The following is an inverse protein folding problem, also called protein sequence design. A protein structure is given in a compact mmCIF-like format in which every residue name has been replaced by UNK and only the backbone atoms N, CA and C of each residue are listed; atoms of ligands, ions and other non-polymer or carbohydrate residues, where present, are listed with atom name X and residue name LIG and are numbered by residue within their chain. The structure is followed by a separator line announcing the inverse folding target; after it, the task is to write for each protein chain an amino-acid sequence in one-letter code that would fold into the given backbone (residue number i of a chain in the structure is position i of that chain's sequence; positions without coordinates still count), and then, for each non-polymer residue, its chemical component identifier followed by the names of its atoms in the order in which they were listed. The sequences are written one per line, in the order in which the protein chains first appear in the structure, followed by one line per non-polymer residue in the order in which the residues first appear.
data_IF_196520093603
#
_entry.id   IF_196520093603
#
_cell.length_a   1.000
_cell.length_b   1.000
_cell.length_c   1.000
_cell.angle_alpha   90.00
_cell.angle_beta   90.00
_cell.angle_gamma   90.00
#
_symmetry.space_group_name_H-M   'P 1'
#
loop_
_entity.id
_entity.type
_entity.pdbx_description
1 polymer ?
#
# COMPACT_ATOMS: atom_id res chain seq x y z
N UNK A 1 16.07 -13.02 -12.76
CA UNK A 1 15.79 -11.36 -11.88
C UNK A 1 17.32 -10.22 -12.20
N UNK A 2 17.34 -9.06 -12.57
CA UNK A 2 18.16 -8.21 -12.16
C UNK A 2 17.93 -6.98 -11.23
N UNK A 3 18.81 -7.92 -10.01
CA UNK A 3 18.71 -7.21 -8.36
C UNK A 3 18.95 -5.82 -8.47
N UNK A 4 19.14 -5.45 -9.96
CA UNK A 4 19.57 -4.12 -10.00
C UNK A 4 17.89 -2.56 -9.72
N UNK A 5 16.81 -3.58 -9.88
CA UNK A 5 15.92 -2.93 -9.89
C UNK A 5 14.67 -3.15 -8.65
N UNK A 6 15.21 -4.07 -7.83
CA UNK A 6 14.53 -4.34 -7.06
C UNK A 6 14.47 -3.45 -5.86
N UNK A 7 15.57 -2.52 -5.71
CA UNK A 7 15.77 -1.30 -5.20
C UNK A 7 14.94 -0.12 -4.89
N UNK A 8 14.82 0.37 -6.63
CA UNK A 8 14.43 1.25 -6.78
C UNK A 8 12.52 1.18 -7.09
N UNK A 9 12.36 0.04 -7.88
CA UNK A 9 10.81 -0.05 -7.47
C UNK A 9 10.06 -0.36 -5.91
N UNK A 10 10.91 -1.18 -5.01
CA UNK A 10 10.27 -1.45 -3.60
C UNK A 10 10.48 -0.19 -3.02
N UNK A 11 10.92 1.22 -3.16
CA UNK A 11 10.79 2.17 -3.36
C UNK A 11 9.68 3.65 -3.51
N UNK A 12 9.49 2.88 -5.06
CA UNK A 12 8.60 3.84 -5.50
C UNK A 12 6.90 2.63 -5.01
N UNK A 13 6.79 1.60 -4.21
CA UNK A 13 5.50 1.39 -4.42
C UNK A 13 5.63 1.69 -2.82
N UNK A 14 6.99 1.84 -1.74
CA UNK A 14 6.82 1.90 -0.22
C UNK A 14 5.89 3.35 -0.25
N UNK A 15 6.68 4.26 -1.51
CA UNK A 15 6.26 5.48 -1.11
C UNK A 15 4.75 6.48 -1.95
N UNK A 16 4.18 5.35 -2.99
CA UNK A 16 2.93 5.08 -2.90
C UNK A 16 2.41 3.78 -3.34
N UNK A 17 1.77 3.48 -2.20
CA UNK A 17 1.13 1.97 -1.87
C UNK A 17 -0.07 1.69 -2.85
N UNK A 18 -0.85 3.37 -3.48
CA UNK A 18 -1.97 3.33 -4.31
C UNK A 18 -1.42 3.82 -5.56
N UNK A 19 -0.51 3.87 -6.22
CA UNK A 19 -0.03 3.45 -7.52
C UNK A 19 -0.47 2.59 -8.38
N UNK A 20 -1.13 2.85 -9.59
CA UNK A 20 -1.32 1.66 -10.76
C UNK A 20 -0.22 1.35 -11.31
N UNK A 21 0.06 0.37 -11.76
CA UNK A 21 1.22 -0.57 -12.62
C UNK A 21 1.64 0.53 -14.09
N UNK A 22 0.80 1.21 -14.27
CA UNK A 22 1.58 2.15 -15.89
C UNK A 22 1.78 3.91 -14.71
N UNK A 23 1.60 3.87 -13.78
CA UNK A 23 1.94 4.89 -13.21
C UNK A 23 3.25 4.67 -12.62
N UNK A 24 3.77 3.14 -12.49
CA UNK A 24 4.91 2.48 -11.25
C UNK A 24 5.64 2.99 -12.77
N UNK A 25 5.37 2.64 -14.05
CA UNK A 25 6.40 1.97 -14.99
C UNK A 25 6.83 3.96 -15.44
N UNK A 26 5.33 4.56 -15.56
CA UNK A 26 6.01 6.21 -15.64
C UNK A 26 6.81 6.78 -15.42
N UNK A 27 7.04 6.31 -14.04
CA UNK A 27 7.84 6.52 -13.03
C UNK A 27 8.93 6.22 -12.98
N UNK A 28 9.03 4.90 -12.94
CA UNK A 28 10.35 4.27 -13.19
C UNK A 28 11.35 4.56 -14.41
N UNK A 29 10.60 4.42 -15.62
CA UNK A 29 11.36 5.13 -17.08
C UNK A 29 11.43 6.64 -16.90
N UNK A 30 11.15 7.56 -16.01
CA UNK A 30 11.73 9.26 -16.22
C UNK A 30 13.22 9.16 -15.24
N UNK A 31 13.44 7.90 -14.79
CA UNK A 31 14.73 8.03 -13.82
C UNK A 31 15.95 7.32 -15.06
N UNK A 32 17.25 7.68 -15.16
CA UNK A 32 18.05 7.05 -15.81
C UNK A 32 18.33 5.31 -15.90
N UNK A 33 17.03 4.69 -15.43
CA UNK A 33 17.16 3.32 -15.58
C UNK A 33 16.58 2.78 -17.39
N UNK A 34 17.24 2.03 -17.72
CA UNK A 34 16.53 1.13 -19.41
C UNK A 34 15.28 1.42 -18.68
N UNK A 35 14.49 2.07 -20.68
CA UNK A 35 13.55 1.41 -20.61
C UNK A 35 13.10 -0.29 -20.59
N UNK A 36 12.49 -0.16 -19.38
CA UNK A 36 11.61 -1.53 -19.21
C UNK A 36 10.41 -1.79 -19.47
N UNK A 37 9.90 -2.73 -20.23
CA UNK A 37 8.36 -2.52 -19.85
C UNK A 37 7.42 -2.65 -19.23
N UNK A 38 6.17 -2.47 -19.39
CA UNK A 38 5.46 -3.00 -17.92
C UNK A 38 5.22 -3.98 -17.63
N UNK A 39 5.47 -4.48 -18.59
CA UNK A 39 5.22 -6.39 -18.12
C UNK A 39 6.72 -6.88 -17.73
N UNK A 40 7.61 -6.56 -17.74
CA UNK A 40 8.86 -7.12 -16.87
C UNK A 40 8.58 -6.13 -15.26
N UNK A 41 8.52 -5.14 -15.29
CA UNK A 41 7.97 -4.64 -13.84
C UNK A 41 6.96 -5.07 -13.06
N UNK A 42 5.93 -5.42 -13.80
CA UNK A 42 5.14 -6.13 -13.32
C UNK A 42 5.32 -7.60 -12.54
N UNK A 43 5.84 -8.94 -13.46
CA UNK A 43 6.50 -9.46 -13.19
C UNK A 43 7.40 -9.46 -11.88
N UNK A 44 8.08 -8.59 -12.02
CA UNK A 44 9.13 -8.28 -10.83
C UNK A 44 8.67 -7.59 -9.61
N UNK A 45 7.29 -6.73 -9.41
CA UNK A 45 6.87 -6.89 -8.78
C UNK A 45 6.14 -8.30 -7.80
N UNK A 46 5.74 -8.88 -8.65
CA UNK A 46 5.44 -9.96 -8.32
C UNK A 46 6.05 -11.38 -7.26
N UNK A 47 6.99 -11.37 -7.98
CA UNK A 47 8.68 -12.48 -7.53
C UNK A 47 9.10 -11.68 -6.55
N UNK A 48 8.79 -10.25 -6.41
CA UNK A 48 9.34 -9.39 -4.73
C UNK A 48 7.83 -9.62 -3.77
N UNK A 49 7.16 -10.21 -4.27
CA UNK A 49 5.60 -10.79 -3.46
C UNK A 49 5.04 -9.19 -3.23
N UNK A 50 5.01 -8.80 -3.91
CA UNK A 50 4.07 -7.33 -3.86
C UNK A 50 2.44 -8.26 -4.90
N UNK A 51 1.21 -7.51 -4.41
CA UNK A 51 0.26 -7.97 -5.24
C UNK A 51 -0.96 -7.00 -5.74
N UNK A 52 -1.74 -6.62 -6.17
CA UNK A 52 -2.87 -5.62 -6.46
C UNK A 52 -3.32 -5.67 -5.13
N UNK A 53 -3.76 -4.20 -4.43
CA UNK A 53 -4.85 -4.01 -3.26
C UNK A 53 -6.25 -4.40 -3.40
N UNK A 54 -7.02 -4.80 -2.92
CA UNK A 54 -8.73 -4.47 -3.52
C UNK A 54 -8.74 -3.67 -2.37
N UNK A 55 -9.40 -2.51 -2.50
CA UNK A 55 -9.95 -1.71 -1.66
C UNK A 55 -11.04 -2.30 -0.53
N UNK A 56 -10.94 -2.42 0.50
CA UNK A 56 -12.59 -2.86 1.44
C UNK A 56 -13.34 -1.77 1.36
N UNK A 57 -14.38 -2.40 1.36
CA UNK A 57 -15.33 -1.91 1.29
C UNK A 57 -16.25 -1.54 2.46
N UNK A 58 -15.71 -0.40 3.25
CA UNK A 58 -15.54 -0.20 4.36
C UNK A 58 -17.17 1.41 4.70
N UNK A 59 -17.97 1.41 5.69
CA UNK A 59 -18.42 2.72 5.19
C UNK A 59 -17.67 3.94 5.80
N UNK A 60 -18.05 5.33 5.25
CA UNK A 60 -16.83 5.73 5.54
C UNK A 60 -17.14 6.37 6.93
N UNK A 61 -15.75 6.49 7.99
CA UNK A 61 -16.14 7.04 9.02
C UNK A 61 -15.29 8.32 8.65
N UNK A 62 -16.63 9.09 9.33
CA UNK A 62 -16.38 10.62 10.13
C UNK A 62 -15.28 10.76 11.25
N UNK A 63 -15.21 12.08 10.93
CA UNK A 63 -13.74 12.08 12.33
C UNK A 63 -14.63 11.97 13.80
N UNK A 64 -15.77 12.92 13.14
CA UNK A 64 -16.77 12.16 15.06
C UNK A 64 -17.19 10.93 15.31
N UNK A 65 -17.58 10.26 14.27
CA UNK A 65 -17.16 8.44 14.63
C UNK A 65 -16.05 8.14 14.78
N UNK A 66 -14.90 8.52 14.66
CA UNK A 66 -13.17 7.87 15.34
C UNK A 66 -13.21 8.31 16.12
N UNK A 67 -13.66 9.64 16.96
CA UNK A 67 -13.71 10.15 18.04
C UNK A 67 -14.58 9.67 19.59
N UNK A 68 -15.33 9.21 18.54
CA UNK A 68 -16.57 8.61 19.77
C UNK A 68 -16.16 7.43 20.20
N UNK A 69 -15.80 6.55 19.24
CA UNK A 69 -15.34 5.12 19.06
C UNK A 69 -13.98 5.44 20.54
N UNK A 70 -12.95 5.98 20.31
CA UNK A 70 -11.99 6.02 20.66
C UNK A 70 -12.37 6.23 22.47
N UNK A 71 -12.97 7.20 22.32
CA UNK A 71 -13.46 7.78 23.63
C UNK A 71 -14.34 6.71 24.34
N UNK A 72 -15.29 5.84 23.54
CA UNK A 72 -15.73 4.55 24.24
C UNK A 72 -14.89 3.55 24.66
N UNK A 73 -13.43 3.24 23.76
CA UNK A 73 -12.67 2.23 23.94
C UNK A 73 -11.59 3.06 25.47
N UNK A 74 -11.18 3.59 25.68
CA UNK A 74 -10.69 4.46 26.57
C UNK A 74 -11.69 4.41 27.94
N UNK A 75 -12.77 4.63 28.04
CA UNK A 75 -13.82 4.69 28.84
C UNK A 75 -13.83 3.13 29.27
N UNK A 76 -14.34 2.03 28.69
CA UNK A 76 -14.21 1.07 28.68
C UNK A 76 -12.96 -0.06 28.44
N UNK A 77 -12.19 0.71 29.30
CA UNK A 77 -10.25 -0.10 28.77
C UNK A 77 -10.59 -1.25 29.33
N UNK A 78 -11.33 -1.40 30.92
CA UNK A 78 -11.47 -2.45 31.69
C UNK A 78 -12.95 -3.61 31.92
N UNK A 79 -13.49 -3.20 30.84
CA UNK A 79 -14.77 -3.97 30.76
C UNK A 79 -14.16 -5.36 30.67
N UNK A 80 -14.74 -6.74 31.17
CA UNK A 80 -14.74 -7.77 31.50
C UNK A 80 -15.92 -8.33 30.89
N UNK A 81 -16.35 -9.22 30.68
CA UNK A 81 -17.39 -9.83 30.71
C UNK A 81 -18.39 -10.30 31.88
N UNK A 82 -17.55 -10.43 32.86
CA UNK A 82 -18.05 -10.89 34.10
C UNK A 82 -18.84 -9.96 35.10
N UNK A 83 -18.25 -8.09 34.69
CA UNK A 83 -19.15 -7.43 35.61
C UNK A 83 -20.70 -7.07 34.88
#
# INVERSE_FOLDING_TARGET
MQERYKRPLTRIIKRDRRATLPQIAAYFSAGPSTSVTERTIQRNIIDMGFRSRRPIRVPLKTAQHKALRLACACQHRHWTVDD
#
